data_IF_985358167525
#
_entry.id   IF_985358167525
#
_cell.length_a   1.000
_cell.length_b   1.000
_cell.length_c   1.000
_cell.angle_alpha   90.00
_cell.angle_beta   90.00
_cell.angle_gamma   90.00
#
_symmetry.space_group_name_H-M   'P 1'
#
loop_
_entity.id
_entity.type
_entity.pdbx_description
1 polymer ?
#
# COMPACT_ATOMS: atom_id res chain seq x y z
N UNK A 1 -3.93 20.80 -15.39
CA UNK A 1 -2.63 21.15 -15.99
C UNK A 1 -1.77 21.06 -14.73
N UNK A 2 -2.29 21.35 -13.37
CA UNK A 2 -1.54 22.35 -11.66
C UNK A 2 -1.34 21.47 -11.10
N UNK A 3 -1.21 20.12 -11.14
CA UNK A 3 -1.29 19.47 -9.63
C UNK A 3 0.40 18.38 -9.29
N UNK A 4 1.14 19.29 -9.83
CA UNK A 4 2.55 18.96 -9.76
C UNK A 4 3.42 19.86 -8.86
N UNK A 5 2.54 20.80 -8.23
CA UNK A 5 3.60 21.83 -7.40
C UNK A 5 2.87 20.83 -5.76
N UNK A 6 4.14 20.37 -5.05
CA UNK A 6 4.16 20.07 -3.45
C UNK A 6 3.73 20.83 -3.14
N UNK A 7 3.16 21.32 -2.51
CA UNK A 7 2.25 22.29 -1.30
C UNK A 7 2.85 22.08 0.06
N UNK A 8 2.83 20.68 0.22
CA UNK A 8 3.25 20.49 1.46
C UNK A 8 4.56 20.79 1.72
N UNK A 9 5.70 20.27 0.85
CA UNK A 9 7.14 20.54 0.87
C UNK A 9 7.20 22.34 1.43
N UNK A 10 6.79 22.96 0.18
CA UNK A 10 6.68 24.16 -0.11
C UNK A 10 6.00 25.02 1.38
N UNK A 11 5.01 24.33 2.19
CA UNK A 11 4.69 24.93 3.28
C UNK A 11 5.58 24.55 4.36
N UNK A 12 6.09 23.24 3.94
CA UNK A 12 6.82 23.06 5.46
C UNK A 12 7.94 23.77 5.60
N UNK A 13 8.99 24.06 3.90
CA UNK A 13 10.34 25.09 4.20
C UNK A 13 9.93 26.07 4.63
N UNK A 14 8.38 26.81 4.40
CA UNK A 14 8.23 28.05 4.68
C UNK A 14 8.14 28.77 5.93
N UNK A 15 7.70 27.60 6.35
CA UNK A 15 8.23 28.17 8.10
C UNK A 15 9.34 28.36 8.90
N UNK A 16 10.71 28.08 8.16
CA UNK A 16 11.68 28.24 8.45
C UNK A 16 12.18 29.67 8.58
N UNK A 17 11.37 30.14 7.31
CA UNK A 17 11.75 31.33 6.57
C UNK A 17 11.81 32.73 7.15
N UNK A 18 10.80 32.18 8.91
CA UNK A 18 10.34 33.02 10.16
C UNK A 18 12.17 33.76 10.98
N UNK A 19 13.06 32.77 10.34
CA UNK A 19 14.54 33.28 11.65
C UNK A 19 15.19 34.29 10.45
N UNK A 20 14.36 34.76 9.05
CA UNK A 20 15.33 36.02 8.42
C UNK A 20 14.59 37.24 9.01
N UNK A 21 13.64 37.59 9.80
CA UNK A 21 12.68 38.52 10.38
C UNK A 21 13.93 39.38 11.26
N UNK A 22 14.07 38.35 12.21
CA UNK A 22 15.34 39.46 13.12
C UNK A 22 16.21 39.87 12.41
N UNK A 23 16.85 39.42 11.57
CA UNK A 23 18.30 40.17 10.66
C UNK A 23 17.51 41.37 9.92
N UNK A 24 16.42 41.04 9.21
CA UNK A 24 16.33 41.91 8.44
C UNK A 24 15.67 43.25 9.29
N UNK A 25 14.64 43.21 10.32
CA UNK A 25 14.28 43.86 11.11
C UNK A 25 15.19 44.81 12.13
N UNK A 26 16.61 44.15 12.47
CA UNK A 26 17.97 44.81 12.77
C UNK A 26 18.56 45.71 11.47
N UNK A 27 18.36 45.50 10.26
CA UNK A 27 18.57 46.87 9.22
C UNK A 27 18.10 47.47 9.58
N UNK A 28 16.52 47.19 9.06
CA UNK A 28 15.34 48.68 9.15
C UNK A 28 15.43 49.27 9.86
N UNK A 29 15.71 49.04 11.48
CA UNK A 29 15.92 49.87 12.19
C UNK A 29 17.08 50.78 12.76
N UNK A 30 18.14 50.23 12.12
CA UNK A 30 19.65 50.94 12.14
C UNK A 30 19.95 52.22 11.41
N UNK A 31 19.71 52.87 12.38
CA UNK A 31 20.08 54.25 12.18
C UNK A 31 20.95 54.97 11.01
N UNK A 32 22.02 53.90 10.74
CA UNK A 32 23.37 54.16 9.59
C UNK A 32 22.10 53.97 7.85
N UNK A 33 21.39 53.66 8.13
CA UNK A 33 21.12 52.54 6.64
C UNK A 33 20.46 53.73 6.11
N UNK A 34 20.84 53.90 4.78
CA UNK A 34 19.65 54.58 3.83
C UNK A 34 18.30 54.05 3.26
N UNK A 35 17.74 54.50 2.40
CA UNK A 35 16.46 53.99 2.28
C UNK A 35 16.03 53.09 1.11
N UNK A 36 17.24 53.68 -0.03
CA UNK A 36 17.56 52.85 -0.69
C UNK A 36 17.97 51.10 -0.11
N UNK A 37 18.85 51.22 0.39
CA UNK A 37 19.11 49.85 1.32
C UNK A 37 18.24 48.86 1.94
N UNK A 38 17.18 49.75 2.54
CA UNK A 38 16.06 49.05 3.37
C UNK A 38 15.74 48.56 2.74
N UNK A 39 14.78 49.44 1.50
CA UNK A 39 14.09 49.26 0.28
C UNK A 39 14.68 47.69 -0.58
N UNK A 40 16.10 47.51 -0.71
CA UNK A 40 16.73 46.27 -1.13
C UNK A 40 17.10 45.31 -0.13
N UNK A 41 17.28 45.62 0.61
CA UNK A 41 16.65 44.30 2.15
C UNK A 41 15.45 44.03 2.38
N UNK A 42 14.97 44.81 1.99
CA UNK A 42 13.01 44.22 2.00
C UNK A 42 13.18 42.94 0.69
N UNK A 43 13.55 43.78 -0.97
CA UNK A 43 13.21 43.36 -2.18
C UNK A 43 14.34 41.97 -1.91
N UNK A 44 15.25 41.78 -1.70
CA UNK A 44 16.08 40.33 -1.97
C UNK A 44 15.82 39.44 -0.71
N UNK A 45 15.40 39.96 0.46
CA UNK A 45 14.97 38.96 1.28
C UNK A 45 13.49 38.43 0.95
N UNK A 46 12.73 38.88 0.55
CA UNK A 46 11.23 38.40 -0.14
C UNK A 46 11.31 37.66 -1.24
N UNK A 47 12.34 37.78 -2.52
CA UNK A 47 12.36 37.36 -3.37
C UNK A 47 13.61 35.61 -3.16
N UNK A 48 14.25 35.74 -2.27
CA UNK A 48 14.95 34.73 -1.34
C UNK A 48 13.47 33.39 -0.95
N UNK A 49 12.62 34.71 -0.48
CA UNK A 49 11.73 33.54 0.42
C UNK A 49 10.85 32.89 -0.56
N UNK A 50 10.34 33.52 -1.69
CA UNK A 50 10.23 33.23 -3.02
C UNK A 50 10.43 31.91 -3.41
N UNK A 51 11.96 32.42 -3.65
CA UNK A 51 12.51 31.13 -4.53
C UNK A 51 12.70 30.19 -3.64
N UNK A 52 12.82 30.24 -2.13
CA UNK A 52 13.33 29.01 -1.41
C UNK A 52 11.79 28.10 -1.40
N UNK A 53 10.84 28.67 -0.97
CA UNK A 53 9.53 27.99 -1.21
C UNK A 53 9.27 26.90 -2.97
N UNK A 54 9.66 28.25 -3.70
CA UNK A 54 9.39 27.62 -5.01
C UNK A 54 10.24 26.41 -5.65
N UNK A 55 11.37 26.36 -4.70
CA UNK A 55 12.62 25.21 -4.93
C UNK A 55 11.91 23.86 -4.37
N UNK A 56 11.78 24.01 -3.34
CA UNK A 56 10.90 22.61 -2.46
C UNK A 56 9.43 21.82 -3.44
N UNK A 57 8.60 23.27 -3.80
CA UNK A 57 7.47 22.86 -4.37
C UNK A 57 7.74 22.46 -5.92
N UNK A 58 8.96 22.59 -6.48
CA UNK A 58 9.18 22.30 -7.97
C UNK A 58 10.30 21.36 -7.87
N UNK A 59 10.88 20.86 -7.13
CA UNK A 59 11.96 19.71 -7.16
C UNK A 59 12.21 18.70 -8.19
N UNK A 60 10.47 18.24 -7.44
CA UNK A 60 9.90 17.09 -7.93
C UNK A 60 9.48 17.12 -9.24
N UNK A 61 8.99 18.63 -10.09
CA UNK A 61 7.86 17.99 -10.85
C UNK A 61 8.82 19.09 -12.12
N UNK A 62 9.66 20.11 -11.89
CA UNK A 62 10.44 20.89 -13.23
C UNK A 62 11.43 21.12 -13.03
N UNK A 63 12.49 21.45 -14.21
CA UNK A 63 12.07 20.97 -15.32
C UNK A 63 12.13 19.10 -15.66
N UNK A 64 11.07 18.74 -16.52
CA UNK A 64 11.00 17.21 -16.43
C UNK A 64 12.09 16.79 -17.12
N UNK A 65 12.65 17.33 -18.02
CA UNK A 65 14.00 17.10 -19.04
C UNK A 65 15.43 16.57 -18.07
N UNK A 66 15.61 16.92 -16.77
CA UNK A 66 16.18 17.35 -15.93
C UNK A 66 16.59 16.35 -14.65
N UNK A 67 18.23 15.42 -14.68
CA UNK A 67 18.17 15.07 -13.77
C UNK A 67 17.94 16.03 -12.15
N UNK A 68 16.95 14.71 -11.59
CA UNK A 68 16.94 15.53 -10.28
C UNK A 68 18.31 15.92 -9.46
N UNK A 69 19.39 15.61 -9.47
CA UNK A 69 20.63 16.21 -8.87
C UNK A 69 20.83 17.31 -9.88
N UNK A 70 20.62 18.03 -11.08
CA UNK A 70 20.70 18.95 -11.58
C UNK A 70 19.38 19.99 -11.40
N UNK A 71 18.80 19.59 -11.12
CA UNK A 71 17.22 20.68 -10.54
C UNK A 71 17.81 21.26 -8.99
N UNK A 72 18.26 20.30 -8.10
CA UNK A 72 18.59 20.75 -6.85
C UNK A 72 19.63 21.86 -6.80
N UNK A 73 20.97 21.23 -8.02
CA UNK A 73 21.96 22.61 -7.99
C UNK A 73 21.92 23.39 -9.12
N UNK A 74 20.66 23.52 -9.79
CA UNK A 74 20.15 24.83 -10.24
C UNK A 74 19.76 25.36 -9.21
N UNK A 75 18.87 25.27 -8.29
CA UNK A 75 18.02 26.08 -7.28
C UNK A 75 19.14 26.62 -5.98
N UNK A 76 20.24 25.62 -6.04
CA UNK A 76 21.45 26.05 -4.94
C UNK A 76 22.09 27.18 -5.62
N UNK A 77 22.87 27.16 -6.88
CA UNK A 77 23.34 28.13 -7.44
C UNK A 77 22.14 29.57 -7.47
N UNK A 78 21.49 29.03 -7.76
CA UNK A 78 19.70 30.83 -7.34
C UNK A 78 20.18 31.44 -6.35
N UNK A 79 19.91 30.34 -5.73
CA UNK A 79 19.72 30.74 -3.71
C UNK A 79 21.32 31.27 -3.48
N UNK A 80 22.63 30.77 -4.11
CA UNK A 80 23.38 31.39 -3.29
C UNK A 80 23.75 32.58 -4.45
N UNK A 81 23.39 32.97 -5.51
CA UNK A 81 23.44 34.36 -6.21
C UNK A 81 22.29 35.07 -5.40
N UNK A 82 20.90 35.45 -4.97
CA UNK A 82 20.66 35.68 -4.13
C UNK A 82 21.03 36.23 -2.80
N UNK A 83 21.66 35.27 -2.25
CA UNK A 83 22.46 35.44 -1.29
C UNK A 83 23.35 36.67 -1.36
N UNK A 84 24.34 36.57 -2.54
CA UNK A 84 25.54 37.05 -2.84
C UNK A 84 24.74 38.51 -2.98
N UNK A 85 23.65 38.61 -3.57
CA UNK A 85 23.14 39.97 -3.95
C UNK A 85 22.57 40.90 -2.56
N UNK A 86 22.27 39.95 -1.78
CA UNK A 86 22.02 40.46 -1.13
C UNK A 86 23.26 41.37 0.61
N UNK A 87 24.42 41.14 -0.04
CA UNK A 87 25.63 41.50 0.47
C UNK A 87 25.37 43.28 0.51
N UNK A 88 25.21 43.86 -0.48
CA UNK A 88 25.03 45.49 -0.28
C UNK A 88 24.20 45.79 0.69
N UNK A 89 23.53 45.28 1.33
CA UNK A 89 22.51 45.75 2.19
C UNK A 89 22.22 44.93 3.59
N UNK A 90 23.11 43.65 3.51
CA UNK A 90 23.18 43.12 4.85
C UNK A 90 24.66 42.91 5.51
N UNK A 91 25.51 43.27 4.49
CA UNK A 91 26.56 43.31 4.87
C UNK A 91 27.20 42.10 5.72
N UNK A 92 28.13 41.92 6.80
CA UNK A 92 28.04 40.54 7.30
C UNK A 92 27.10 39.44 7.40
N UNK A 93 25.98 39.95 7.79
CA UNK A 93 25.05 39.36 8.04
C UNK A 93 24.08 38.61 6.95
N UNK A 94 24.38 38.12 5.48
CA UNK A 94 24.81 37.92 4.22
C UNK A 94 24.62 36.47 4.84
N UNK A 95 25.30 35.93 6.18
CA UNK A 95 26.06 34.78 6.63
C UNK A 95 24.14 33.83 7.07
N UNK A 96 23.03 34.74 7.25
CA UNK A 96 21.85 34.05 7.61
C UNK A 96 21.22 33.49 6.27
N UNK A 97 21.42 33.63 5.17
CA UNK A 97 21.15 32.69 4.31
C UNK A 97 21.81 31.23 3.54
N UNK A 98 23.25 31.16 4.69
CA UNK A 98 23.94 29.88 4.25
C UNK A 98 23.01 28.62 4.88
N UNK A 99 22.57 28.78 6.18
CA UNK A 99 21.67 27.29 6.57
C UNK A 99 20.82 27.13 5.44
N UNK A 100 19.71 27.87 4.76
CA UNK A 100 18.75 27.77 3.66
C UNK A 100 19.72 26.86 2.63
N UNK A 101 20.61 27.19 1.91
CA UNK A 101 21.80 26.74 1.33
C UNK A 101 21.70 25.09 1.79
N UNK A 102 22.33 24.93 2.66
CA UNK A 102 22.50 23.58 3.77
C UNK A 102 21.45 22.65 3.95
N UNK A 103 20.29 23.60 4.16
CA UNK A 103 19.06 22.73 4.14
C UNK A 103 18.54 21.86 2.60
N UNK A 104 18.42 22.64 1.91
CA UNK A 104 18.27 22.74 0.37
C UNK A 104 19.11 21.16 0.07
N UNK A 105 19.84 21.24 0.26
CA UNK A 105 21.13 19.88 -0.04
C UNK A 105 21.06 18.51 0.91
N UNK A 106 20.56 19.35 2.64
CA UNK A 106 20.62 17.79 3.63
C UNK A 106 19.04 17.31 3.16
N UNK A 107 18.14 17.79 2.53
CA UNK A 107 16.68 17.39 2.30
C UNK A 107 16.50 16.48 1.17
N UNK A 108 17.61 16.95 0.17
CA UNK A 108 17.89 16.38 -0.96
C UNK A 108 18.66 15.75 -1.43
N UNK A 109 20.18 15.20 -0.81
CA UNK A 109 20.97 14.80 -1.06
C UNK A 109 21.80 14.09 -0.19
N UNK A 110 22.82 12.49 -0.38
CA UNK A 110 23.07 11.71 -0.06
C UNK A 110 24.10 12.44 1.63
N UNK A 111 24.32 11.65 2.53
CA UNK A 111 24.66 12.36 3.64
C UNK A 111 25.96 12.89 3.23
N UNK A 112 26.68 12.19 2.43
CA UNK A 112 28.10 12.59 2.11
C UNK A 112 28.26 13.69 1.35
N UNK A 113 27.28 13.72 0.08
CA UNK A 113 27.12 14.80 -0.60
C UNK A 113 26.67 16.06 -0.19
N UNK A 114 25.68 16.18 1.31
CA UNK A 114 25.46 17.07 2.07
C UNK A 114 26.69 17.51 2.86
N UNK A 115 26.67 16.65 3.60
CA UNK A 115 28.64 17.18 5.00
C UNK A 115 29.47 17.61 3.77
N UNK A 116 29.92 17.71 2.51
CA UNK A 116 30.91 18.22 1.48
C UNK A 116 30.36 19.26 1.31
N UNK A 117 29.74 19.51 1.07
CA UNK A 117 28.95 20.78 0.85
C UNK A 117 28.67 21.87 1.61
N UNK A 118 28.40 21.73 2.56
CA UNK A 118 28.30 22.25 4.01
C UNK A 118 29.20 22.78 4.55
N UNK A 119 30.47 21.65 4.62
CA UNK A 119 31.98 22.16 5.35
C UNK A 119 32.65 22.76 4.04
N UNK A 120 32.18 22.95 2.86
CA UNK A 120 32.50 23.80 2.12
C UNK A 120 32.01 25.36 2.40
N UNK A 121 31.15 24.96 2.11
CA UNK A 121 30.42 26.47 2.06
C UNK A 121 30.37 27.55 3.68
N UNK A 122 30.62 26.11 4.54
CA UNK A 122 31.35 26.73 6.16
C UNK A 122 32.49 27.65 5.50
N UNK A 123 33.61 26.22 5.60
CA UNK A 123 34.98 27.48 4.87
C UNK A 123 34.99 28.73 4.21
N UNK A 124 34.38 28.58 3.06
CA UNK A 124 34.38 29.99 2.10
C UNK A 124 33.65 30.68 2.63
N UNK A 125 32.66 30.78 3.57
CA UNK A 125 32.04 31.80 4.41
C UNK A 125 32.46 32.00 5.52
N UNK A 126 32.94 31.04 6.22
CA UNK A 126 34.03 30.88 7.85
C UNK A 126 35.27 32.27 7.68
N UNK A 127 35.97 31.39 6.02
CA UNK A 127 37.51 32.46 6.41
C UNK A 127 37.57 33.44 6.32
N UNK A 128 36.49 34.60 5.69
CA UNK A 128 36.05 36.11 5.93
C UNK A 128 35.61 36.41 6.56
N UNK A 129 34.86 35.60 7.44
CA UNK A 129 34.00 36.18 8.58
C UNK A 129 35.07 36.48 9.67
N UNK A 130 36.21 35.40 9.79
CA UNK A 130 37.06 35.19 10.49
C UNK A 130 38.06 36.66 10.98
N UNK A 131 38.49 37.34 9.28
CA UNK A 131 38.96 38.10 9.16
C UNK A 131 38.13 39.64 9.02
N UNK A 132 37.14 39.20 8.95
CA UNK A 132 36.46 41.00 9.10
C UNK A 132 35.23 41.12 10.35
N UNK A 133 35.17 40.00 11.13
CA UNK A 133 34.61 39.85 12.28
C UNK A 133 34.54 39.05 13.65
N UNK A 134 35.84 38.62 13.97
CA UNK A 134 36.31 38.54 14.91
C UNK A 134 35.63 38.32 16.09
N UNK A 135 35.47 39.74 16.68
CA UNK A 135 34.48 39.44 18.05
C UNK A 135 33.42 38.85 17.80
N UNK A 136 32.90 38.53 16.26
CA UNK A 136 30.87 38.02 16.65
C UNK A 136 31.31 36.12 15.86
N UNK A 137 32.65 36.07 16.05
CA UNK A 137 32.53 34.86 15.26
C UNK A 137 31.95 33.36 15.63
N UNK A 138 31.89 33.58 17.16
CA UNK A 138 31.36 32.44 17.56
C UNK A 138 29.63 32.48 17.53
N UNK A 139 29.01 33.76 17.91
CA UNK A 139 27.78 33.95 17.33
C UNK A 139 27.30 33.31 15.74
N UNK A 140 28.36 33.63 14.31
CA UNK A 140 27.80 33.71 13.12
C UNK A 140 28.77 31.64 12.95
N UNK A 141 29.55 31.42 13.56
CA UNK A 141 30.02 30.11 13.77
C UNK A 141 28.41 29.02 14.16
N UNK A 142 27.85 29.58 15.48
CA UNK A 142 26.57 28.96 15.74
C UNK A 142 25.45 28.84 14.57
N UNK A 143 25.58 29.93 14.01
CA UNK A 143 24.33 30.44 12.85
C UNK A 143 25.25 29.16 11.85
N UNK A 144 26.40 29.49 11.50
CA UNK A 144 26.83 28.41 10.32
C UNK A 144 27.19 27.13 10.05
N UNK A 145 27.32 26.52 11.55
CA UNK A 145 27.41 25.27 11.57
C UNK A 145 26.46 24.51 12.74
N UNK A 146 26.15 25.47 13.69
CA UNK A 146 24.90 24.55 14.55
C UNK A 146 23.37 24.14 13.58
N UNK A 147 23.46 25.51 12.99
CA UNK A 147 21.94 25.09 12.06
C UNK A 147 21.63 24.01 10.94
N UNK A 148 22.81 24.07 10.50
CA UNK A 148 23.11 23.35 9.25
C UNK A 148 22.97 21.69 9.57
N UNK A 149 23.93 21.56 10.54
CA UNK A 149 24.11 20.62 11.86
C UNK A 149 22.54 19.80 12.18
N UNK A 150 21.73 20.63 12.94
CA UNK A 150 20.34 20.38 13.66
C UNK A 150 19.75 20.25 12.10
N UNK A 151 19.56 21.19 11.08
CA UNK A 151 18.77 20.36 9.97
C UNK A 151 19.52 18.84 8.53
N UNK A 152 21.02 18.97 9.16
CA UNK A 152 21.19 17.74 8.49
C UNK A 152 20.55 16.29 9.22
N UNK A 153 20.46 16.75 10.70
CA UNK A 153 20.21 15.55 11.98
C UNK A 153 18.33 15.53 11.69
N UNK A 154 17.86 16.16 11.14
CA UNK A 154 16.67 16.31 11.01
C UNK A 154 16.35 15.46 9.60
N UNK A 155 16.81 15.81 8.68
CA UNK A 155 17.25 15.18 7.19
C UNK A 155 17.00 13.96 7.27
N UNK A 156 18.33 13.16 8.10
CA UNK A 156 18.81 12.16 8.06
C UNK A 156 17.47 11.12 8.83
N UNK A 157 16.80 11.75 9.59
CA UNK A 157 15.87 11.08 10.61
C UNK A 157 14.59 11.02 9.63
N UNK A 158 14.40 11.92 8.91
CA UNK A 158 12.93 11.93 7.87
C UNK A 158 13.33 10.91 6.74
N UNK A 159 14.42 10.55 6.51
CA UNK A 159 14.79 9.71 5.16
C UNK A 159 15.31 8.59 5.52
N UNK A 160 15.63 8.25 6.85
CA UNK A 160 15.62 7.05 7.35
C UNK A 160 14.21 6.21 7.59
N UNK A 161 13.23 7.14 8.32
CA UNK A 161 11.59 6.35 8.50
C UNK A 161 10.98 6.26 7.04
N UNK A 162 11.71 7.26 5.63
CA UNK A 162 10.62 6.75 4.23
C UNK A 162 11.53 5.16 3.91
N UNK A 163 12.86 5.28 4.37
CA UNK A 163 13.43 3.65 3.53
C UNK A 163 13.06 2.93 4.55
N UNK A 164 12.68 2.86 5.85
CA UNK A 164 12.46 1.66 6.81
C UNK A 164 10.90 1.22 6.76
N UNK A 165 9.72 2.39 6.07
CA UNK A 165 8.80 1.40 6.05
C UNK A 165 8.70 0.89 4.41
N UNK A 166 9.39 1.12 3.63
CA UNK A 166 9.66 0.46 1.84
C UNK A 166 10.62 -0.73 2.69
N UNK A 167 11.06 -0.82 2.96
CA UNK A 167 11.81 -2.46 3.48
C UNK A 167 11.23 -2.95 3.90
N UNK A 168 10.08 -2.54 5.05
CA UNK A 168 9.06 -3.53 5.84
C UNK A 168 8.20 -3.49 5.29
N UNK A 169 7.42 -3.05 3.98
CA UNK A 169 6.68 -3.33 3.17
C UNK A 169 7.35 -4.85 1.89
N UNK A 170 8.82 -4.39 1.91
CA UNK A 170 9.37 -5.41 1.02
C UNK A 170 9.27 -6.87 1.67
N UNK A 171 10.05 -6.62 2.77
CA UNK A 171 9.76 -8.02 3.89
C UNK A 171 8.61 -8.35 4.03
N UNK A 172 7.61 -8.01 4.50
CA UNK A 172 6.48 -8.14 4.66
C UNK A 172 6.03 -9.37 2.82
N UNK A 173 5.95 -8.28 1.71
CA UNK A 173 5.76 -9.17 0.76
C UNK A 173 6.76 -10.26 0.58
N UNK A 174 7.86 -10.39 0.98
CA UNK A 174 9.00 -11.19 0.78
C UNK A 174 8.89 -12.55 1.08
N UNK A 175 7.99 -12.59 2.63
CA UNK A 175 7.46 -13.29 3.89
C UNK A 175 6.37 -13.84 3.48
N UNK A 176 5.58 -13.14 2.66
CA UNK A 176 4.18 -13.74 2.42
C UNK A 176 4.82 -14.37 1.10
N UNK A 177 5.37 -14.35 0.33
CA UNK A 177 6.02 -15.00 -0.93
C UNK A 177 6.75 -16.77 -0.57
N UNK A 178 7.38 -16.54 0.90
CA UNK A 178 8.07 -17.95 1.39
C UNK A 178 6.61 -18.47 2.13
N UNK A 179 5.72 -17.56 2.45
CA UNK A 179 4.50 -18.90 3.30
C UNK A 179 3.50 -19.27 2.08
N UNK A 180 3.99 -18.68 0.73
CA UNK A 180 2.77 -19.36 0.05
C UNK A 180 3.47 -20.41 -0.53
N UNK A 181 5.19 -20.95 -1.07
CA UNK A 181 5.58 -21.78 -1.35
C UNK A 181 5.59 -22.95 -0.81
N UNK A 182 5.45 -22.80 1.37
CA UNK A 182 5.33 -23.64 2.00
C UNK A 182 3.90 -24.28 2.03
N UNK A 183 2.63 -23.58 1.74
CA UNK A 183 1.53 -23.87 1.96
C UNK A 183 1.16 -24.90 0.54
N UNK A 184 1.89 -24.08 -0.47
CA UNK A 184 1.80 -25.02 -2.39
C UNK A 184 2.34 -26.34 -1.78
N UNK A 185 3.39 -26.29 -1.26
CA UNK A 185 4.69 -27.55 -1.35
C UNK A 185 3.71 -28.74 -0.35
N UNK A 186 3.22 -28.44 0.97
CA UNK A 186 2.24 -28.91 1.58
C UNK A 186 1.31 -29.52 1.58
N UNK A 187 0.77 -28.77 0.24
CA UNK A 187 -0.81 -29.07 -0.20
C UNK A 187 -0.34 -30.27 -2.09
N UNK A 188 0.59 -29.75 -2.67
CA UNK A 188 0.73 -30.68 -3.54
C UNK A 188 1.31 -32.15 -2.97
N UNK A 189 2.85 -32.04 -1.93
CA UNK A 189 3.28 -33.11 -1.67
C UNK A 189 2.51 -33.99 -0.76
N UNK A 190 1.22 -33.71 0.17
CA UNK A 190 0.25 -34.54 0.24
C UNK A 190 -0.56 -35.31 -0.92
N UNK A 191 -1.12 -34.81 -1.71
CA UNK A 191 -1.76 -34.86 -2.94
C UNK A 191 -0.87 -36.06 -3.93
N UNK A 192 0.18 -35.51 -4.04
CA UNK A 192 1.07 -36.55 -4.97
C UNK A 192 1.33 -37.83 -4.32
N UNK A 193 1.78 -37.79 -2.70
CA UNK A 193 1.81 -38.93 -2.14
C UNK A 193 0.61 -40.30 -2.47
N UNK A 194 -0.51 -39.05 -2.10
CA UNK A 194 -1.50 -40.45 -2.20
C UNK A 194 -2.17 -40.59 -3.63
N UNK A 195 -2.30 -39.90 -5.01
CA UNK A 195 -2.30 -40.25 -6.15
C UNK A 195 -1.14 -41.36 -6.61
N UNK A 196 -0.16 -41.35 -6.26
CA UNK A 196 1.15 -42.62 -6.33
C UNK A 196 0.82 -43.56 -5.71
N UNK A 197 0.49 -44.04 -3.98
CA UNK A 197 0.26 -44.74 -3.62
C UNK A 197 -1.53 -45.31 -4.52
N UNK A 198 -2.44 -44.49 -4.93
CA UNK A 198 -3.08 -45.12 -5.83
C UNK A 198 -2.94 -45.85 -7.18
N UNK A 199 -1.69 -45.38 -7.64
CA UNK A 199 -1.59 -45.32 -9.19
C UNK A 199 -0.76 -46.51 -8.67
N UNK A 200 -0.01 -47.51 -7.71
CA UNK A 200 0.74 -48.37 -7.73
C UNK A 200 -0.41 -49.10 -7.06
N UNK A 201 -1.44 -49.20 -6.36
CA UNK A 201 -2.70 -49.91 -6.60
C UNK A 201 -3.70 -50.41 -7.91
N UNK A 202 -3.29 -49.20 -8.46
CA UNK A 202 -4.58 -49.47 -9.73
C UNK A 202 -3.44 -50.50 -10.34
N UNK A 203 -2.17 -50.02 -10.69
CA UNK A 203 -0.93 -51.37 -11.17
C UNK A 203 -1.24 -52.65 -11.05
N UNK A 204 -1.70 -52.93 -9.96
CA UNK A 204 -1.52 -54.17 -9.13
C UNK A 204 -2.43 -54.77 -9.41
N UNK A 205 -3.64 -54.37 -9.72
CA UNK A 205 -4.92 -55.00 -10.10
C UNK A 205 -5.24 -54.48 -11.07
N UNK A 206 -4.57 -54.31 -12.39
CA UNK A 206 -5.33 -54.28 -13.76
C UNK A 206 -5.12 -55.63 -14.48
N UNK A 207 -4.61 -56.82 -13.80
CA UNK A 207 -4.52 -57.85 -14.32
C UNK A 207 -5.79 -58.77 -13.75
N UNK A 208 -6.09 -58.46 -12.22
CA UNK A 208 -6.71 -59.53 -11.62
C UNK A 208 -7.87 -58.85 -11.16
N UNK A 209 -8.15 -57.09 -10.82
CA UNK A 209 -9.53 -56.91 -10.98
C UNK A 209 -9.39 -55.67 -12.07
N UNK A 210 -10.28 -55.84 -12.93
CA UNK A 210 -9.56 -54.55 -13.94
C UNK A 210 -10.75 -53.57 -13.59
N UNK A 211 -11.82 -53.97 -12.90
CA UNK A 211 -12.71 -53.19 -12.30
C UNK A 211 -12.24 -52.58 -11.30
N UNK A 212 -11.85 -52.74 -10.03
CA UNK A 212 -11.51 -52.04 -8.84
C UNK A 212 -10.23 -50.83 -9.59
N UNK A 213 -9.56 -51.71 -10.42
CA UNK A 213 -8.14 -50.58 -11.04
C UNK A 213 -8.74 -49.26 -12.01
N UNK A 214 -9.78 -49.65 -13.17
CA UNK A 214 -10.24 -48.38 -13.11
C UNK A 214 -11.35 -47.40 -12.54
N UNK A 215 -11.51 -48.08 -11.34
CA UNK A 215 -12.10 -46.96 -10.35
C UNK A 215 -11.30 -46.02 -9.84
N UNK A 216 -10.27 -46.56 -9.21
CA UNK A 216 -8.63 -46.13 -8.44
C UNK A 216 -8.14 -45.20 -9.73
N UNK A 217 -8.47 -45.63 -10.99
CA UNK A 217 -7.97 -44.40 -12.35
C UNK A 217 -8.81 -43.14 -12.52
N UNK A 218 -10.11 -43.53 -11.94
CA UNK A 218 -10.98 -42.10 -12.12
C UNK A 218 -11.16 -41.24 -11.08
N UNK A 219 -10.51 -41.85 -9.98
CA UNK A 219 -10.18 -40.89 -8.43
C UNK A 219 -9.29 -40.43 -8.73
N UNK A 220 -7.86 -40.67 -9.32
CA UNK A 220 -6.72 -40.47 -9.60
C UNK A 220 -7.36 -38.79 -10.36
N UNK A 221 -7.95 -39.07 -11.64
CA UNK A 221 -8.32 -38.37 -12.31
C UNK A 221 -8.80 -36.80 -11.72
N UNK A 222 -9.90 -37.33 -10.60
CA UNK A 222 -10.80 -36.26 -9.74
C UNK A 222 -9.63 -35.50 -9.30
N UNK A 223 -8.86 -36.25 -8.15
CA UNK A 223 -8.08 -35.61 -7.47
C UNK A 223 -6.96 -34.91 -8.17
N UNK A 224 -6.79 -35.11 -9.14
CA UNK A 224 -5.23 -34.49 -9.79
C UNK A 224 -6.36 -33.06 -9.69
N UNK A 225 -7.32 -33.21 -10.78
CA UNK A 225 -8.29 -31.77 -10.94
C UNK A 225 -8.65 -31.07 -9.82
N UNK A 226 -9.26 -31.64 -8.78
CA UNK A 226 -9.57 -31.44 -7.48
C UNK A 226 -8.40 -29.90 -7.25
N UNK A 227 -6.94 -30.98 -6.90
CA UNK A 227 -5.92 -30.12 -6.28
C UNK A 227 -5.38 -29.14 -7.64
N UNK A 228 -5.32 -29.56 -8.41
CA UNK A 228 -4.84 -28.26 -9.81
C UNK A 228 -5.66 -26.86 -9.28
N UNK A 229 -7.24 -27.32 -9.16
CA UNK A 229 -8.56 -25.80 -8.99
C UNK A 229 -7.54 -25.24 -7.41
N UNK A 230 -7.24 -26.42 -6.62
CA UNK A 230 -6.98 -25.45 -5.08
C UNK A 230 -5.97 -25.15 -5.09
N UNK A 231 -4.55 -25.44 -5.75
CA UNK A 231 -3.02 -24.44 -6.27
C UNK A 231 -3.95 -23.16 -7.05
N UNK A 232 -4.63 -23.20 -7.34
CA UNK A 232 -5.11 -22.17 -9.10
C UNK A 232 -5.67 -21.30 -7.82
N UNK A 233 -6.29 -21.72 -6.65
CA UNK A 233 -7.60 -21.09 -5.90
C UNK A 233 -6.47 -20.40 -5.17
N UNK A 234 -6.02 -20.36 -4.50
CA UNK A 234 -4.33 -20.51 -3.45
C UNK A 234 -3.61 -19.27 -4.10
N UNK A 235 -3.39 -19.78 -5.13
CA UNK A 235 -2.42 -18.12 -6.26
C UNK A 235 -3.64 -16.95 -6.30
N UNK A 236 -4.82 -16.82 -6.71
CA UNK A 236 -5.78 -16.17 -7.07
C UNK A 236 -6.51 -15.26 -5.46
N UNK A 237 -6.02 -16.48 -4.71
CA UNK A 237 -6.32 -15.48 -3.80
C UNK A 237 -5.21 -14.55 -2.56
N UNK A 238 -3.99 -14.46 -3.56
CA UNK A 238 -2.92 -14.00 -2.89
C UNK A 238 -2.49 -12.41 -4.25
N UNK A 239 -3.64 -12.33 -5.16
CA UNK A 239 -3.97 -11.40 -5.67
C UNK A 239 -5.26 -10.49 -4.62
N UNK A 240 -4.86 -9.44 -4.11
CA UNK A 240 -5.98 -8.95 -3.71
C UNK A 240 -7.80 -9.13 -4.01
N UNK A 241 -8.53 -10.03 -3.44
CA UNK A 241 -10.05 -10.05 -4.10
C UNK A 241 -10.70 -9.26 -4.18
N UNK A 242 -10.98 -8.58 -5.10
CA UNK A 242 -11.67 -7.76 -5.44
C UNK A 242 -13.30 -8.88 -5.99
N UNK A 243 -14.35 -8.18 -5.65
CA UNK A 243 -15.56 -8.75 -5.97
C UNK A 243 -15.51 -9.26 -7.00
N UNK A 244 -15.53 -8.41 -8.07
CA UNK A 244 -15.50 -8.48 -9.66
C UNK A 244 -14.47 -9.91 -9.93
N UNK A 245 -13.34 -10.19 -9.34
CA UNK A 245 -12.53 -11.12 -9.57
C UNK A 245 -12.94 -12.72 -9.17
N UNK A 246 -13.71 -12.33 -8.01
CA UNK A 246 -14.26 -13.61 -7.95
C UNK A 246 -15.18 -13.80 -8.50
N UNK A 247 -16.36 -13.29 -9.38
CA UNK A 247 -17.40 -13.29 -9.91
C UNK A 247 -16.83 -14.09 -11.26
N UNK A 248 -15.90 -13.68 -11.44
CA UNK A 248 -15.28 -14.27 -12.54
C UNK A 248 -14.60 -15.53 -12.94
N UNK A 249 -14.15 -15.35 -11.15
CA UNK A 249 -13.05 -16.89 -10.93
C UNK A 249 -14.59 -18.52 -10.34
N UNK A 250 -15.75 -17.76 -10.03
CA UNK A 250 -16.90 -18.58 -9.46
C UNK A 250 -17.81 -19.03 -10.79
N UNK A 251 -17.36 -17.88 -11.81
CA UNK A 251 -18.11 -18.71 -13.11
C UNK A 251 -17.07 -19.81 -13.82
N UNK A 252 -15.58 -19.52 -13.99
CA UNK A 252 -14.69 -20.22 -14.51
C UNK A 252 -14.97 -22.07 -13.93
N UNK A 253 -15.03 -21.78 -12.36
CA UNK A 253 -14.76 -22.99 -11.66
C UNK A 253 -16.51 -23.61 -11.80
N UNK A 254 -17.56 -23.22 -12.03
CA UNK A 254 -18.67 -23.93 -11.78
C UNK A 254 -19.03 -24.15 -13.64
N UNK A 255 -18.46 -23.33 -14.26
CA UNK A 255 -18.59 -23.78 -15.65
C UNK A 255 -17.46 -25.03 -15.97
N UNK A 256 -16.94 -25.51 -15.60
CA UNK A 256 -15.55 -26.74 -15.55
C UNK A 256 -16.24 -27.23 -15.07
N UNK A 257 -16.82 -27.67 -13.98
CA UNK A 257 -18.01 -28.70 -13.55
C UNK A 257 -18.94 -28.68 -13.75
N UNK A 258 -19.50 -28.42 -15.08
CA UNK A 258 -20.42 -28.31 -15.80
C UNK A 258 -21.52 -28.39 -15.07
N UNK A 259 -21.24 -27.02 -14.29
CA UNK A 259 -22.65 -26.22 -13.68
C UNK A 259 -23.19 -25.02 -14.33
N UNK A 260 -24.62 -25.09 -14.54
CA UNK A 260 -25.31 -23.62 -14.89
C UNK A 260 -25.14 -22.34 -14.61
N UNK A 261 -24.66 -21.36 -14.75
CA UNK A 261 -24.57 -20.22 -13.52
C UNK A 261 -25.22 -19.76 -13.73
N UNK A 262 -25.93 -19.07 -12.13
CA UNK A 262 -26.42 -17.50 -13.12
C UNK A 262 -25.90 -16.72 -11.57
N UNK A 263 -24.66 -15.65 -12.45
CA UNK A 263 -24.14 -15.06 -11.69
C UNK A 263 -24.44 -13.26 -11.91
N UNK A 264 -24.10 -12.47 -11.21
CA UNK A 264 -24.33 -11.06 -11.11
C UNK A 264 -23.18 -10.53 -12.22
N UNK A 265 -23.91 -9.56 -13.00
CA UNK A 265 -22.74 -8.95 -13.78
C UNK A 265 -21.30 -8.61 -13.05
N UNK A 266 -20.30 -8.62 -13.78
CA UNK A 266 -18.76 -8.48 -13.14
C UNK A 266 -18.86 -6.85 -12.71
N UNK A 267 -19.73 -5.47 -12.76
CA UNK A 267 -19.53 -4.43 -12.76
C UNK A 267 -20.30 -4.10 -11.03
N UNK A 268 -21.23 -5.19 -11.24
CA UNK A 268 -22.02 -5.52 -9.49
C UNK A 268 -20.81 -5.37 -8.42
N UNK A 269 -20.80 -4.46 -7.44
CA UNK A 269 -19.81 -4.39 -6.63
C UNK A 269 -20.58 -4.30 -4.87
N UNK A 270 -20.61 -5.13 -3.73
CA UNK A 270 -20.85 -5.08 -2.58
C UNK A 270 -20.69 -3.48 -2.22
N UNK A 271 -21.55 -2.78 -1.64
CA UNK A 271 -21.75 -1.03 -1.02
C UNK A 271 -20.75 -1.08 0.39
N UNK A 272 -20.70 -2.43 1.00
CA UNK A 272 -19.72 -2.36 2.08
C UNK A 272 -19.25 -4.02 2.12
N UNK A 273 -18.08 -3.55 2.62
CA UNK A 273 -17.29 -5.58 3.44
C UNK A 273 -17.07 -6.16 2.32
N UNK A 274 -16.55 -5.42 1.05
CA UNK A 274 -16.15 -6.04 -0.23
C UNK A 274 -15.03 -7.10 0.17
N UNK A 275 -14.08 -7.27 1.11
CA UNK A 275 -13.34 -8.56 0.89
C UNK A 275 -14.21 -9.19 2.14
N UNK A 276 -15.35 -9.49 2.84
CA UNK A 276 -15.82 -10.63 2.93
C UNK A 276 -17.11 -11.24 2.22
N UNK A 277 -17.29 -10.38 1.25
CA UNK A 277 -18.32 -11.14 0.41
C UNK A 277 -17.74 -11.88 -0.69
N UNK A 278 -16.47 -11.18 -0.93
CA UNK A 278 -15.13 -11.88 -1.76
C UNK A 278 -14.84 -13.14 -1.43
N UNK A 279 -14.84 -13.38 -0.18
CA UNK A 279 -14.53 -14.54 0.53
C UNK A 279 -15.46 -15.26 0.79
N UNK A 280 -16.51 -14.77 1.15
CA UNK A 280 -18.31 -15.62 1.13
C UNK A 280 -18.28 -16.50 -0.35
N UNK A 281 -18.32 -15.20 -1.50
CA UNK A 281 -18.24 -15.58 -2.52
C UNK A 281 -17.26 -16.92 -3.42
N UNK A 282 -16.49 -17.14 -2.67
CA UNK A 282 -15.27 -17.87 -3.30
C UNK A 282 -15.58 -19.40 -2.81
N UNK A 283 -16.05 -19.08 -1.10
CA UNK A 283 -16.12 -20.15 -0.41
C UNK A 283 -17.37 -21.43 -0.43
N UNK A 284 -18.87 -20.34 -0.93
CA UNK A 284 -20.01 -20.50 -1.05
C UNK A 284 -19.92 -21.89 -2.50
N UNK A 285 -19.38 -20.75 -3.84
CA UNK A 285 -18.79 -21.69 -4.68
C UNK A 285 -18.03 -22.92 -4.96
N UNK A 286 -17.44 -22.85 -3.85
CA UNK A 286 -16.10 -23.65 -4.38
C UNK A 286 -17.03 -25.26 -3.25
N UNK A 287 -17.90 -24.83 -2.33
CA UNK A 287 -18.63 -25.79 -1.78
C UNK A 287 -19.68 -26.69 -2.55
N UNK A 288 -20.56 -25.68 -3.30
CA UNK A 288 -21.31 -26.27 -4.44
C UNK A 288 -20.33 -27.60 -5.27
N UNK A 289 -19.69 -26.72 -5.97
CA UNK A 289 -18.79 -27.45 -6.66
C UNK A 289 -18.31 -29.17 -6.12
N UNK A 290 -17.60 -29.04 -4.98
CA UNK A 290 -17.36 -30.19 -3.83
C UNK A 290 -18.16 -30.83 -3.45
N UNK A 291 -19.61 -30.61 -3.18
CA UNK A 291 -20.22 -31.23 -2.28
C UNK A 291 -21.92 -31.36 -2.74
N UNK A 292 -22.91 -30.42 -3.78
CA UNK A 292 -23.94 -30.19 -4.31
C UNK A 292 -24.47 -31.37 -5.38
N UNK A 293 -22.99 -31.61 -5.69
CA UNK A 293 -24.24 -32.26 -6.89
C UNK A 293 -24.70 -31.76 -7.89
N UNK A 294 -25.15 -30.60 -8.10
CA UNK A 294 -25.85 -29.57 -8.73
C UNK A 294 -25.23 -29.53 -10.17
N UNK A 295 -26.48 -29.07 -10.84
CA UNK A 295 -26.92 -29.10 -12.43
C UNK A 295 -27.01 -27.07 -12.55
N UNK A 296 -27.63 -26.33 -11.35
CA UNK A 296 -27.39 -25.12 -11.70
C UNK A 296 -27.51 -24.09 -10.11
N UNK A 297 -26.87 -22.95 -10.46
CA UNK A 297 -26.38 -22.12 -9.06
C UNK A 297 -26.50 -20.99 -9.43
N UNK A 298 -27.02 -20.36 -8.52
CA UNK A 298 -27.77 -19.11 -8.60
C UNK A 298 -26.64 -18.07 -7.47
N UNK A 299 -26.27 -17.07 -7.78
CA UNK A 299 -25.92 -15.92 -6.87
C UNK A 299 -26.46 -14.47 -7.04
N UNK A 300 -26.50 -14.23 -6.07
CA UNK A 300 -27.52 -12.97 -5.70
C UNK A 300 -26.73 -12.21 -5.09
N UNK A 301 -26.81 -10.85 -5.22
CA UNK A 301 -25.80 -9.76 -4.48
C UNK A 301 -27.15 -8.58 -3.67
N UNK A 302 -27.08 -8.60 -2.77
CA UNK A 302 -28.22 -7.59 -1.76
C UNK A 302 -27.29 -5.98 -1.58
N UNK A 303 -27.99 -5.21 -1.13
CA UNK A 303 -27.01 -4.38 -0.62
C UNK A 303 -26.10 -4.69 0.89
N UNK A 304 -26.60 -5.42 1.83
CA UNK A 304 -25.93 -5.85 2.60
C UNK A 304 -25.87 -7.40 3.07
N UNK A 305 -26.25 -8.28 1.60
CA UNK A 305 -26.34 -9.79 1.62
C UNK A 305 -25.83 -10.28 0.59
N UNK A 306 -25.47 -11.12 0.57
CA UNK A 306 -25.13 -12.48 -0.36
C UNK A 306 -25.31 -13.99 -0.50
N UNK A 307 -26.12 -14.42 -1.12
CA UNK A 307 -27.11 -15.52 -1.14
C UNK A 307 -26.10 -16.55 -2.53
N UNK A 308 -26.26 -18.00 -2.37
CA UNK A 308 -25.45 -18.40 -2.71
C UNK A 308 -27.01 -19.34 -2.74
N UNK A 309 -27.72 -20.09 -4.09
CA UNK A 309 -28.52 -21.18 -3.71
C UNK A 309 -28.15 -21.97 -5.16
N UNK A 310 -28.24 -23.43 -4.79
CA UNK A 310 -28.12 -24.63 -5.56
C UNK A 310 -29.06 -25.67 -5.35
N UNK A 311 -29.37 -26.32 -6.70
CA UNK A 311 -30.40 -27.92 -7.18
C UNK A 311 -29.76 -28.67 -6.40
N UNK A 312 -28.56 -29.07 -5.71
CA UNK A 312 -28.10 -29.90 -5.23
C UNK A 312 -28.35 -30.55 -4.10
N UNK A 313 -28.01 -31.68 -3.68
CA UNK A 313 -28.32 -32.50 -2.54
C UNK A 313 -27.28 -32.25 -0.94
N UNK A 314 -26.25 -31.69 -1.47
CA UNK A 314 -24.91 -31.40 -0.50
C UNK A 314 -24.92 -31.29 0.69
N UNK A 315 -26.14 -30.80 1.11
CA UNK A 315 -26.26 -30.35 3.29
C UNK A 315 -27.32 -31.52 3.33
N UNK A 316 -26.62 -32.69 3.97
CA UNK A 316 -27.43 -33.65 4.66
C UNK A 316 -27.52 -33.34 6.47
N UNK A 317 -27.83 -34.44 7.18
CA UNK A 317 -27.78 -34.22 8.34
C UNK A 317 -26.37 -34.49 9.27
N UNK A 318 -25.51 -34.82 8.85
CA UNK A 318 -24.12 -34.67 8.97
C UNK A 318 -23.11 -33.69 8.89
N UNK A 319 -23.69 -32.88 7.56
CA UNK A 319 -23.47 -31.75 7.39
C UNK A 319 -23.58 -30.57 8.27
N UNK A 320 -24.91 -30.51 9.05
CA UNK A 320 -25.45 -29.76 10.44
C UNK A 320 -24.70 -30.07 11.18
N UNK A 321 -24.55 -31.35 11.48
CA UNK A 321 -23.52 -31.89 12.35
C UNK A 321 -22.30 -31.11 13.09
N UNK A 322 -21.73 -31.46 11.33
CA UNK A 322 -20.12 -30.73 11.37
C UNK A 322 -19.83 -29.36 11.23
N UNK A 323 -21.10 -28.73 10.54
CA UNK A 323 -21.03 -27.24 10.76
C UNK A 323 -21.17 -26.71 12.47
N UNK A 324 -21.99 -27.44 13.31
CA UNK A 324 -21.76 -27.21 14.50
C UNK A 324 -20.72 -27.63 15.57
N UNK A 325 -19.75 -28.44 15.08
CA UNK A 325 -18.69 -28.61 15.59
C UNK A 325 -17.61 -27.82 15.47
N UNK A 326 -18.10 -27.21 14.35
CA UNK A 326 -17.14 -25.81 13.76
C UNK A 326 -15.98 -26.61 12.49
N UNK A 327 -16.13 -27.25 12.30
CA UNK A 327 -15.39 -28.49 11.56
C UNK A 327 -15.53 -28.51 9.75
N UNK A 328 -16.00 -27.13 9.32
CA UNK A 328 -16.05 -26.59 8.01
C UNK A 328 -15.67 -25.67 7.72
N UNK A 329 -15.69 -25.23 6.14
CA UNK A 329 -15.40 -23.88 5.70
C UNK A 329 -16.19 -22.70 5.87
N UNK A 330 -17.84 -23.49 5.99
CA UNK A 330 -18.45 -22.86 6.50
C UNK A 330 -18.69 -22.04 8.14
N UNK A 331 -18.11 -23.16 9.28
CA UNK A 331 -18.18 -22.34 10.20
C UNK A 331 -17.04 -21.27 10.51
N UNK A 332 -16.06 -21.26 9.71
CA UNK A 332 -14.95 -19.86 9.79
C UNK A 332 -15.85 -19.02 9.04
N UNK A 333 -16.66 -19.22 7.92
CA UNK A 333 -17.76 -18.01 7.40
C UNK A 333 -18.32 -17.24 8.50
N UNK A 334 -19.11 -18.68 9.00
CA UNK A 334 -19.79 -17.64 10.34
C UNK A 334 -19.08 -16.85 11.24
N UNK A 335 -18.34 -17.35 11.69
CA UNK A 335 -17.15 -16.42 12.54
C UNK A 335 -16.93 -15.17 12.02
N UNK A 336 -16.74 -15.38 10.84
CA UNK A 336 -15.84 -13.76 9.89
C UNK A 336 -17.37 -12.98 10.00
N UNK A 337 -18.64 -13.44 9.81
CA UNK A 337 -19.90 -13.29 9.44
C UNK A 337 -20.08 -12.04 11.26
N UNK A 338 -20.27 -13.11 12.13
CA UNK A 338 -20.21 -12.55 13.39
C UNK A 338 -19.05 -11.04 13.92
N UNK A 339 -18.16 -11.44 13.52
CA UNK A 339 -17.03 -10.60 13.52
C UNK A 339 -17.20 -9.25 13.09
N UNK A 340 -18.18 -9.18 11.92
CA UNK A 340 -18.87 -7.86 11.00
C UNK A 340 -19.56 -7.78 11.63
N UNK A 341 -20.73 -8.40 12.23
CA UNK A 341 -22.32 -7.77 12.95
C UNK A 341 -23.18 -8.52 12.05
N UNK A 342 -23.09 -9.49 11.51
CA UNK A 342 -23.90 -10.46 10.57
C UNK A 342 -24.51 -11.84 10.74
N UNK A 343 -24.72 -12.32 10.29
CA UNK A 343 -25.75 -13.89 10.39
C UNK A 343 -24.88 -14.62 8.99
N UNK A 344 -24.88 -16.05 9.64
CA UNK A 344 -24.49 -17.16 8.22
C UNK A 344 -26.13 -18.08 8.47
N UNK A 345 -26.91 -17.63 7.45
CA UNK A 345 -27.91 -18.70 7.35
C UNK A 345 -28.11 -19.44 6.33
N UNK A 346 -28.31 -20.78 6.70
CA UNK A 346 -28.43 -22.08 5.89
C UNK A 346 -29.63 -22.24 5.61
N UNK A 347 -30.23 -22.47 4.27
CA UNK A 347 -31.52 -23.41 4.18
C UNK A 347 -31.46 -24.45 3.11
N UNK A 348 -32.48 -25.30 3.27
CA UNK A 348 -33.23 -26.33 2.30
C UNK A 348 -34.42 -26.50 2.56
N UNK A 349 -35.20 -25.99 1.37
CA UNK A 349 -36.31 -25.77 0.85
C UNK A 349 -36.32 -26.33 -0.65
N UNK A 350 -37.96 -27.23 -0.68
CA UNK A 350 -38.29 -27.05 -2.67
C UNK A 350 -36.78 -28.28 -3.45
N UNK A 351 -36.05 -28.53 -2.61
CA UNK A 351 -34.88 -29.33 -3.46
C UNK A 351 -33.89 -28.32 -3.72
N UNK A 352 -33.86 -27.24 -3.44
CA UNK A 352 -33.24 -26.55 -3.27
C UNK A 352 -31.87 -25.94 -1.83
N UNK A 353 -30.64 -25.85 -1.88
CA UNK A 353 -29.98 -25.29 -1.04
C UNK A 353 -29.51 -23.93 -1.22
N UNK A 354 -29.52 -23.25 0.18
CA UNK A 354 -29.04 -21.69 -0.27
C UNK A 354 -29.03 -21.37 0.87
N UNK A 355 -27.96 -20.38 1.05
CA UNK A 355 -26.97 -19.93 1.67
C UNK A 355 -26.61 -18.50 1.51
N UNK A 356 -27.02 -17.90 2.75
CA UNK A 356 -26.93 -16.87 3.17
C UNK A 356 -26.41 -15.67 4.05
N UNK A 357 -25.19 -14.89 3.63
CA UNK A 357 -24.61 -14.09 4.55
C UNK A 357 -25.31 -12.70 4.40
N UNK A 358 -25.35 -12.15 5.80
CA UNK A 358 -26.37 -10.89 5.96
C UNK A 358 -25.48 -10.10 6.54
N UNK A 359 -25.35 -8.94 6.17
CA UNK A 359 -24.98 -8.01 7.40
C UNK A 359 -25.88 -7.28 7.84
N UNK A 360 -26.33 -6.57 9.44
CA UNK A 360 -27.47 -6.01 9.98
C UNK A 360 -28.24 -7.03 9.73
N UNK A 361 -29.56 -6.71 10.32
CA UNK A 361 -30.98 -7.54 10.61
C UNK A 361 -31.97 -6.74 9.68
N UNK A 362 -31.83 -6.82 8.49
CA UNK A 362 -32.18 -6.73 7.15
C UNK A 362 -33.69 -7.28 7.22
N UNK A 363 -34.41 -6.49 6.53
CA UNK A 363 -35.49 -7.38 6.28
C UNK A 363 -35.76 -8.85 5.81
N UNK A 364 -34.59 -8.70 4.61
CA UNK A 364 -34.17 -10.01 4.11
C UNK A 364 -33.90 -11.33 5.19
N UNK A 365 -33.06 -10.95 6.20
CA UNK A 365 -33.22 -12.33 7.08
C UNK A 365 -34.45 -12.74 7.64
N UNK A 366 -35.53 -11.73 7.67
CA UNK A 366 -37.22 -12.47 8.37
C UNK A 366 -37.77 -13.18 7.26
N UNK A 367 -38.05 -12.44 5.89
CA UNK A 367 -38.53 -13.43 5.36
C UNK A 367 -37.71 -14.42 5.15
N UNK A 368 -36.17 -14.60 4.81
CA UNK A 368 -36.02 -15.72 4.83
C UNK A 368 -35.87 -17.19 6.08
N UNK A 369 -36.13 -16.55 7.00
CA UNK A 369 -36.50 -17.00 8.06
C UNK A 369 -38.11 -17.79 8.38
N UNK A 370 -39.17 -16.37 7.24
CA UNK A 370 -40.46 -16.74 7.41
C UNK A 370 -40.72 -18.26 6.30
N UNK A 371 -40.10 -18.43 5.54
CA UNK A 371 -40.46 -19.39 4.09
C UNK A 371 -39.59 -20.50 4.01
#
# INVERSE_FOLDING_TARGET
MMNSFKAHDAAFAAVWLIFLLPVLLQILFRPTTSAAQRFWAVAITVVFCMAYSLAFGTLHSYPHRWSYRRRVAAWWIILALLALAAIPSHGVWVVVFVPYLGALVSFTQPLRTASIIIALTGAVVGIPLWFYAEQRFIDFALILFGWPLLILTLGTLSQREDTETALRHDLDLAQQREDIAADIHDLLGHTLTVINLKSEVARRLIDRDPSTAATELAEIGVLSRMSLAEVRSTVTRMKNPTFAGEIQAAHRILETAGITTHLPDTFTRPQSHEALFSWALRELTTNVVRHSGATECWVTLGENSLQVTDNGGGFTEDAEQALTAGLTGLAGLRRRADDAGGDLIIRRSDGLTSVLLTLENTPEAKEFQQQ
#
